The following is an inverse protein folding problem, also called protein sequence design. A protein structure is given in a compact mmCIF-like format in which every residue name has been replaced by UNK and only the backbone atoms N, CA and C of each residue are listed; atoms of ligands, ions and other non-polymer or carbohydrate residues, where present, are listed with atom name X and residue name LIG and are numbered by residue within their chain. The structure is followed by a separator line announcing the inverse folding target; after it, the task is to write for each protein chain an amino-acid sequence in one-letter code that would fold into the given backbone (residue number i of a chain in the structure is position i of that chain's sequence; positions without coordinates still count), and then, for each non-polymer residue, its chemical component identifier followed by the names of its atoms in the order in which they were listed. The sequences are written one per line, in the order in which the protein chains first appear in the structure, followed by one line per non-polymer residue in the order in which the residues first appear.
data_IF_389007421794
#
_entry.id   IF_389007421794
#
_cell.length_a   1.000
_cell.length_b   1.000
_cell.length_c   1.000
_cell.angle_alpha   90.00
_cell.angle_beta   90.00
_cell.angle_gamma   90.00
#
_symmetry.space_group_name_H-M   'P 1'
#
loop_
_entity.id
_entity.type
_entity.pdbx_description
1 polymer ?
#
# COMPACT_ATOMS: atom_id res chain seq x y z
N UNK A 1 3.62 12.26 -38.68
CA UNK A 1 4.70 11.79 -37.84
C UNK A 1 4.73 12.55 -36.81
N UNK A 2 4.44 14.07 -36.43
CA UNK A 2 4.45 15.03 -35.55
C UNK A 2 4.13 14.10 -34.00
N UNK A 3 2.18 13.94 -34.69
CA UNK A 3 1.56 13.50 -33.22
C UNK A 3 1.89 12.43 -32.91
N UNK A 4 2.79 11.31 -33.66
CA UNK A 4 2.83 10.04 -33.30
C UNK A 4 4.34 10.37 -32.25
N UNK A 5 5.15 11.45 -32.04
CA UNK A 5 6.08 11.83 -31.52
C UNK A 5 5.46 12.44 -30.27
N UNK A 6 4.84 13.63 -30.16
CA UNK A 6 3.95 13.87 -29.26
C UNK A 6 3.33 12.44 -28.17
N UNK A 7 2.70 11.76 -28.75
CA UNK A 7 2.16 10.88 -28.34
C UNK A 7 2.98 10.13 -27.37
N UNK A 8 3.95 9.63 -27.87
CA UNK A 8 5.47 8.93 -27.56
C UNK A 8 6.27 9.07 -26.24
N UNK A 9 6.14 10.65 -26.43
CA UNK A 9 6.83 11.64 -25.38
C UNK A 9 5.70 11.49 -23.87
N UNK A 10 4.82 12.18 -24.54
CA UNK A 10 3.61 11.70 -23.13
C UNK A 10 3.48 10.31 -22.58
N UNK A 11 3.49 9.14 -23.38
CA UNK A 11 3.77 7.91 -22.57
C UNK A 11 4.72 7.86 -21.79
N UNK A 12 5.93 8.24 -21.98
CA UNK A 12 7.18 8.13 -21.50
C UNK A 12 7.08 8.79 -20.26
N UNK A 13 6.36 10.11 -20.39
CA UNK A 13 6.08 11.13 -19.00
C UNK A 13 5.53 9.92 -17.93
N UNK A 14 4.05 9.66 -18.28
CA UNK A 14 3.52 9.06 -17.07
C UNK A 14 4.24 7.09 -16.99
N UNK A 15 5.32 6.78 -17.94
CA UNK A 15 5.78 5.75 -17.26
C UNK A 15 6.97 6.31 -16.52
N UNK A 16 7.38 7.05 -16.48
CA UNK A 16 8.20 7.43 -15.34
C UNK A 16 7.34 8.67 -13.80
N UNK A 17 6.49 8.50 -14.73
CA UNK A 17 5.59 8.93 -13.09
C UNK A 17 5.43 7.85 -12.77
N UNK A 18 4.39 6.44 -12.70
CA UNK A 18 4.74 5.11 -11.93
C UNK A 18 5.62 4.67 -11.34
N UNK A 19 6.82 5.19 -12.44
CA UNK A 19 8.17 4.09 -11.64
C UNK A 19 8.63 5.02 -10.15
N UNK A 20 8.60 6.39 -10.57
CA UNK A 20 8.79 7.76 -9.34
C UNK A 20 8.00 6.92 -8.38
N UNK A 21 6.69 6.80 -8.29
CA UNK A 21 6.05 5.95 -7.23
C UNK A 21 6.27 4.94 -5.99
N UNK A 22 6.75 4.00 -7.56
CA UNK A 22 7.42 2.34 -7.03
C UNK A 22 8.74 3.02 -6.44
N UNK A 23 9.63 4.20 -6.60
CA UNK A 23 10.83 4.40 -6.04
C UNK A 23 10.38 4.98 -4.53
N UNK A 24 9.54 5.78 -4.49
CA UNK A 24 8.88 6.71 -3.09
C UNK A 24 8.48 5.43 -2.31
N UNK A 25 7.85 4.12 -2.97
CA UNK A 25 7.30 3.28 -2.02
C UNK A 25 8.60 2.41 -1.67
N UNK A 26 9.44 2.12 -1.77
CA UNK A 26 10.77 1.50 -2.06
C UNK A 26 11.29 1.79 -0.71
N UNK A 27 11.16 3.43 -0.20
CA UNK A 27 11.96 4.38 1.00
C UNK A 27 10.88 3.99 1.82
N UNK A 28 9.70 4.38 1.60
CA UNK A 28 8.71 4.77 2.72
C UNK A 28 7.91 3.22 3.41
N UNK A 29 8.26 2.28 2.30
CA UNK A 29 7.84 0.98 2.95
C UNK A 29 8.49 0.41 4.02
N UNK A 30 9.97 0.32 3.94
CA UNK A 30 11.20 0.07 4.92
C UNK A 30 10.94 0.72 5.86
N UNK A 31 10.68 2.24 6.12
CA UNK A 31 10.36 3.22 7.06
C UNK A 31 9.50 2.64 7.80
N UNK A 32 8.28 2.31 7.58
CA UNK A 32 6.91 1.41 8.05
C UNK A 32 7.21 0.55 8.77
N UNK A 33 8.03 -0.35 8.39
CA UNK A 33 8.08 -1.64 8.73
C UNK A 33 8.91 -2.01 10.24
N UNK A 34 9.98 -0.96 9.82
CA UNK A 34 11.16 -0.64 10.51
C UNK A 34 10.08 0.27 12.13
N UNK A 35 8.92 1.02 12.16
CA UNK A 35 8.18 1.44 12.78
C UNK A 35 7.27 0.33 13.17
N UNK A 36 6.32 -0.42 12.64
CA UNK A 36 6.02 -1.41 13.40
C UNK A 36 6.58 -2.66 13.66
N UNK A 37 8.48 -2.83 13.59
CA UNK A 37 9.10 -3.78 14.67
C UNK A 37 9.22 -3.25 15.68
N UNK A 38 9.18 -2.37 16.18
CA UNK A 38 9.44 -1.74 16.75
C UNK A 38 8.79 -1.18 17.93
N UNK A 39 7.19 -0.91 17.00
CA UNK A 39 6.09 -0.95 17.51
C UNK A 39 5.32 -2.14 18.40
N UNK A 40 6.20 -3.22 17.71
CA UNK A 40 5.42 -4.95 18.21
C UNK A 40 6.53 -5.34 19.17
N UNK A 41 7.92 -4.69 19.33
CA UNK A 41 8.64 -4.65 20.14
C UNK A 41 8.50 -4.42 21.81
N UNK A 42 8.44 -2.93 21.43
CA UNK A 42 7.59 -2.23 22.98
C UNK A 42 6.40 -2.41 23.38
N UNK A 43 5.26 -3.47 22.62
CA UNK A 43 4.29 -3.96 23.10
C UNK A 43 4.55 -5.03 23.85
N UNK A 44 5.07 -6.00 23.53
CA UNK A 44 5.67 -7.27 23.90
C UNK A 44 6.41 -6.55 25.06
N UNK A 45 6.61 -5.49 25.99
CA UNK A 45 7.52 -5.47 27.11
C UNK A 45 6.47 -4.97 28.09
N UNK A 46 5.73 -3.90 27.61
CA UNK A 46 4.61 -3.17 28.37
C UNK A 46 3.17 -3.71 28.21
N UNK A 47 2.74 -4.86 27.83
CA UNK A 47 1.83 -5.41 27.78
C UNK A 47 0.46 -5.51 28.73
N UNK A 48 1.14 -4.86 29.90
CA UNK A 48 0.36 -5.01 31.03
C UNK A 48 -0.29 -3.21 30.81
N UNK A 49 0.10 -2.35 30.27
CA UNK A 49 -0.33 -1.00 30.24
C UNK A 49 -1.05 -0.64 29.40
N UNK A 50 -1.09 -1.53 28.10
CA UNK A 50 -2.25 -0.91 26.87
C UNK A 50 -3.33 -1.74 26.88
N UNK A 51 -3.96 -2.52 27.94
CA UNK A 51 -4.93 -3.26 28.17
C UNK A 51 -5.83 -3.05 28.80
N UNK A 52 -7.26 -2.54 29.37
CA UNK A 52 -8.08 -2.47 29.94
C UNK A 52 -8.82 -3.89 30.42
N UNK A 53 -8.78 -3.98 31.58
CA UNK A 53 -9.45 -5.20 32.16
C UNK A 53 -8.61 -6.27 32.28
N UNK A 54 -8.57 -7.57 33.35
CA UNK A 54 -7.57 -8.06 33.76
C UNK A 54 -8.35 -9.65 33.22
N UNK A 55 -9.30 -9.51 32.46
CA UNK A 55 -10.36 -10.45 31.93
C UNK A 55 -9.67 -11.49 30.89
N UNK A 56 -9.98 -12.92 30.51
CA UNK A 56 -9.69 -13.62 29.93
C UNK A 56 -9.71 -12.93 28.21
N UNK A 57 -10.18 -12.18 27.97
CA UNK A 57 -10.88 -11.52 26.61
C UNK A 57 -9.39 -10.35 26.81
N UNK A 58 -8.45 -9.80 27.63
CA UNK A 58 -7.26 -8.99 27.36
C UNK A 58 -6.26 -9.93 26.47
N UNK A 59 -5.78 -11.19 27.24
CA UNK A 59 -4.63 -12.23 26.92
C UNK A 59 -5.38 -12.61 24.92
N UNK A 60 -6.55 -12.89 24.85
CA UNK A 60 -7.26 -13.09 23.25
C UNK A 60 -7.13 -11.68 22.48
N UNK A 61 -7.51 -10.11 22.64
CA UNK A 61 -6.79 -9.50 22.76
C UNK A 61 -5.42 -8.88 22.07
N UNK A 62 -4.50 -9.16 23.34
CA UNK A 62 -2.84 -8.96 22.71
C UNK A 62 -2.87 -9.94 21.94
N UNK A 63 -2.72 -11.23 21.70
CA UNK A 63 -2.53 -11.79 21.21
C UNK A 63 -3.07 -11.52 18.96
N UNK A 64 -4.05 -10.99 19.45
CA UNK A 64 -4.84 -10.24 18.01
C UNK A 64 -4.35 -9.27 17.48
N UNK A 65 -4.01 -8.27 18.40
CA UNK A 65 -2.56 -7.26 18.10
C UNK A 65 -1.62 -7.37 17.46
N UNK A 66 -0.71 -8.33 18.02
CA UNK A 66 0.35 -9.49 17.76
C UNK A 66 0.28 -9.36 16.47
N UNK A 67 -1.04 -10.29 15.90
CA UNK A 67 -0.95 -10.68 14.63
C UNK A 67 -1.13 -10.19 14.06
N UNK A 68 -2.45 -9.10 14.00
CA UNK A 68 -2.32 -7.75 13.41
C UNK A 68 -1.05 -6.81 12.45
N UNK A 69 0.19 -6.75 13.85
CA UNK A 69 1.11 -6.05 13.34
C UNK A 69 2.05 -6.69 12.60
N UNK A 70 2.11 -8.02 12.57
CA UNK A 70 2.89 -9.12 11.78
C UNK A 70 2.17 -9.29 10.60
N UNK A 71 0.61 -9.25 10.47
CA UNK A 71 0.23 -9.34 8.95
C UNK A 71 0.69 -8.14 8.22
N UNK A 72 0.68 -7.22 9.50
CA UNK A 72 1.03 -5.58 8.42
C UNK A 72 2.54 -5.62 7.93
N UNK A 73 3.47 -5.85 8.62
CA UNK A 73 4.43 -5.95 7.98
C UNK A 73 4.74 -7.38 7.39
N UNK A 74 4.23 -7.79 6.95
CA UNK A 74 4.13 -9.40 5.64
C UNK A 74 3.62 -8.47 4.62
N UNK A 75 2.41 -7.55 4.91
CA UNK A 75 1.69 -6.97 3.71
C UNK A 75 2.52 -5.86 3.03
N UNK A 76 3.76 -5.14 4.37
CA UNK A 76 4.56 -4.21 3.57
C UNK A 76 5.88 -4.86 3.09
N UNK A 77 6.12 -5.67 3.20
CA UNK A 77 6.95 -6.36 2.58
C UNK A 77 6.41 -7.21 1.10
N UNK A 78 5.29 -7.36 0.69
CA UNK A 78 4.63 -7.95 -0.10
C UNK A 78 4.79 -6.49 -1.56
N UNK A 79 4.14 -5.76 -0.93
CA UNK A 79 4.23 -4.29 -1.20
C UNK A 79 5.48 -3.94 -2.12
N UNK A 80 6.71 -3.93 -1.13
CA UNK A 80 7.85 -3.83 -2.09
C UNK A 80 7.89 -4.80 -2.63
N UNK A 81 8.14 -5.37 -3.02
CA UNK A 81 8.51 -6.77 -3.85
C UNK A 81 7.54 -6.10 -5.13
N UNK A 82 6.21 -5.62 -4.88
CA UNK A 82 5.63 -5.36 -5.92
C UNK A 82 5.79 -4.39 -6.93
N UNK A 83 6.39 -3.19 -5.69
CA UNK A 83 7.12 -1.98 -5.86
C UNK A 83 8.69 -2.20 -6.73
N UNK A 84 9.13 -3.11 -6.38
CA UNK A 84 10.27 -3.44 -7.10
C UNK A 84 10.33 -3.59 -8.13
N UNK A 85 8.98 -4.55 -9.09
CA UNK A 85 8.87 -5.23 -10.16
C UNK A 85 8.56 -3.86 -11.13
N UNK A 86 7.77 -2.75 -10.34
CA UNK A 86 7.99 -2.10 -11.01
C UNK A 86 9.19 -0.77 -11.57
N UNK A 87 9.52 -0.68 -10.48
CA UNK A 87 10.57 0.13 -10.70
C UNK A 87 12.05 -0.87 -11.81
N UNK A 88 12.26 -1.76 -11.22
CA UNK A 88 13.65 -2.22 -11.65
C UNK A 88 13.39 -2.76 -13.64
N UNK A 89 12.14 -2.75 -14.31
CA UNK A 89 11.72 -3.03 -15.35
C UNK A 89 11.90 -2.02 -16.59
N UNK A 90 12.84 -1.78 -17.67
CA UNK A 90 12.97 -0.85 -18.29
C UNK A 90 11.81 -1.04 -19.14
N UNK A 91 11.11 -1.72 -19.29
CA UNK A 91 9.70 -2.43 -20.25
C UNK A 91 8.71 -2.26 -19.79
N UNK A 92 8.31 -1.24 -20.44
CA UNK A 92 6.88 -0.33 -20.65
C UNK A 92 5.70 -1.28 -20.42
N UNK A 93 5.41 -1.78 -19.73
CA UNK A 93 4.89 -2.88 -19.51
C UNK A 93 2.93 -2.71 -19.31
N UNK A 94 1.95 -2.37 -19.76
CA UNK A 94 0.48 -2.01 -18.76
C UNK A 94 0.14 -3.38 -17.96
N UNK A 95 0.39 -4.46 -18.04
CA UNK A 95 -0.04 -5.82 -17.52
C UNK A 95 0.55 -5.66 -16.10
N UNK A 96 1.72 -4.73 -15.86
CA UNK A 96 2.70 -4.79 -14.79
C UNK A 96 1.81 -3.86 -14.09
N UNK A 97 1.71 -2.78 -14.57
CA UNK A 97 0.98 -1.42 -13.82
C UNK A 97 -0.21 -2.03 -13.13
N UNK A 98 -1.38 -2.80 -14.33
CA UNK A 98 -2.19 -3.36 -13.77
C UNK A 98 -2.74 -4.70 -12.48
N UNK A 99 -1.20 -5.31 -12.19
CA UNK A 99 -1.06 -6.43 -11.39
C UNK A 99 -0.74 -5.25 -10.28
N UNK A 100 -0.12 -4.65 -10.04
CA UNK A 100 0.62 -3.33 -9.07
C UNK A 100 -0.96 -2.91 -8.46
N UNK A 101 -1.70 -2.19 -9.43
CA UNK A 101 -2.95 -1.85 -8.66
C UNK A 101 -4.00 -2.56 -8.39
N UNK A 102 -3.94 -4.01 -8.34
CA UNK A 102 -4.36 -5.04 -8.20
C UNK A 102 -4.44 -5.26 -7.01
N UNK A 103 -2.47 -5.23 -6.57
CA UNK A 103 -2.29 -6.20 -5.11
C UNK A 103 -2.39 -4.97 -3.98
N UNK A 104 -2.05 -3.68 -4.57
CA UNK A 104 -2.20 -2.35 -3.62
C UNK A 104 -3.51 -2.04 -3.20
N UNK A 105 -4.98 -2.77 -4.04
CA UNK A 105 -6.34 -2.63 -3.93
C UNK A 105 -6.38 -3.59 -3.15
N UNK A 106 -5.82 -4.86 -3.28
CA UNK A 106 -6.37 -5.66 -1.99
C UNK A 106 -5.37 -5.61 -0.79
N UNK A 107 -4.62 -5.02 -0.66
CA UNK A 107 -4.01 -4.79 0.59
C UNK A 107 -4.56 -3.87 1.11
N UNK A 108 -4.91 -2.80 0.32
CA UNK A 108 -5.55 -1.23 1.29
C UNK A 108 -7.09 -1.91 1.76
N UNK A 109 -7.78 -2.95 1.11
CA UNK A 109 -8.83 -3.28 1.95
C UNK A 109 -8.70 -3.98 2.88
N UNK A 110 -7.59 -4.85 3.07
CA UNK A 110 -6.87 -5.62 4.46
C UNK A 110 -6.55 -4.67 5.57
N UNK A 111 -5.84 -3.68 4.90
CA UNK A 111 -5.54 -2.99 5.87
C UNK A 111 -6.65 -1.78 6.46
N UNK A 112 -7.77 -1.39 5.83
CA UNK A 112 -8.91 -1.04 6.06
C UNK A 112 -9.50 -1.87 7.34
N UNK A 113 -10.15 -3.20 6.80
CA UNK A 113 -10.81 -3.80 7.81
C UNK A 113 -10.07 -3.92 9.14
N UNK A 114 -8.42 -4.02 8.83
CA UNK A 114 -8.27 -3.92 10.26
C UNK A 114 -8.18 -3.03 10.99
N UNK A 115 -8.24 -1.22 10.08
CA UNK A 115 -8.78 -0.19 11.49
C UNK A 115 -10.03 -0.20 11.59
N UNK A 116 -10.74 -0.69 11.15
CA UNK A 116 -12.50 -0.89 11.95
C UNK A 116 -11.99 -1.57 12.85
N UNK A 117 -11.13 -2.78 12.57
CA UNK A 117 -11.40 -3.23 13.96
C UNK A 117 -11.08 -2.92 14.54
N UNK A 118 -10.16 -2.49 14.49
CA UNK A 118 -8.96 -1.91 15.68
C UNK A 118 -9.85 -0.16 16.59
N UNK A 119 -10.30 -0.04 15.77
CA UNK A 119 -11.36 1.06 16.06
C UNK A 119 -12.40 0.46 16.89
N UNK A 120 -13.64 0.02 16.29
CA UNK A 120 -14.04 -0.63 17.43
C UNK A 120 -13.85 -0.98 18.89
N UNK A 121 -12.84 -1.71 18.83
CA UNK A 121 -11.95 -2.47 20.32
C UNK A 121 -11.50 -1.31 21.13
N UNK A 122 -10.67 -0.24 20.31
CA UNK A 122 -10.29 0.83 21.32
C UNK A 122 -11.58 1.48 21.48
N UNK A 123 -13.13 1.79 21.19
CA UNK A 123 -14.77 2.32 21.51
C UNK A 123 -14.75 1.56 22.30
N UNK A 124 -14.64 0.29 22.53
CA UNK A 124 -15.53 -0.40 23.44
C UNK A 124 -14.16 -0.43 24.90
N UNK A 125 -13.11 -0.33 25.08
CA UNK A 125 -12.20 0.29 26.02
C UNK A 125 -11.78 -1.19 26.34
N UNK A 126 -11.24 -1.89 25.27
CA UNK A 126 -10.52 -3.21 25.02
C UNK A 126 -9.00 -2.85 25.55
N UNK A 127 -8.67 -2.32 24.66
CA UNK A 127 -7.01 -1.64 24.65
C UNK A 127 -7.07 -0.10 24.04
N UNK A 128 -5.82 0.52 24.35
CA UNK A 128 -5.88 2.18 23.66
C UNK A 128 -4.77 1.86 22.63
N UNK A 129 -4.96 1.81 21.46
CA UNK A 129 -3.86 1.62 20.80
C UNK A 129 -4.28 2.62 19.64
N UNK A 130 -3.19 3.11 19.45
CA UNK A 130 -3.31 4.09 17.88
C UNK A 130 -2.52 3.38 17.34
N UNK A 131 -3.50 2.67 15.98
CA UNK A 131 -3.04 2.41 14.66
C UNK A 131 -3.16 3.20 13.75
N UNK A 132 -1.97 3.08 12.71
CA UNK A 132 -1.82 3.87 11.91
C UNK A 132 -2.46 4.47 10.81
N UNK A 133 -3.60 5.38 10.97
CA UNK A 133 -4.50 5.34 9.50
C UNK A 133 -3.87 6.08 8.39
N UNK A 134 -2.84 6.32 8.67
CA UNK A 134 -1.56 7.08 7.67
C UNK A 134 -1.32 6.19 6.45
N UNK A 135 -1.13 4.93 6.96
CA UNK A 135 -0.71 3.71 5.82
C UNK A 135 -1.75 3.62 4.84
N UNK A 136 -3.07 3.67 5.19
CA UNK A 136 -4.17 3.24 4.21
C UNK A 136 -4.62 4.45 3.60
N UNK A 137 -4.23 5.82 4.06
CA UNK A 137 -4.92 7.31 3.30
C UNK A 137 -3.45 6.88 2.15
N UNK A 138 -2.22 6.98 2.66
CA UNK A 138 -1.43 6.69 1.88
C UNK A 138 -1.20 6.27 0.71
N UNK A 139 -1.65 4.82 0.92
CA UNK A 139 -2.36 4.04 -0.18
C UNK A 139 -3.42 3.93 -1.09
N UNK A 140 -4.77 4.70 -0.64
CA UNK A 140 -5.39 5.91 -1.22
C UNK A 140 -5.00 5.97 -2.36
N UNK A 141 -4.19 7.26 -1.50
CA UNK A 141 -3.79 8.18 -2.62
C UNK A 141 -2.77 7.77 -4.18
N UNK A 142 -2.32 6.39 -3.24
CA UNK A 142 -1.52 5.68 -4.63
C UNK A 142 -2.27 5.18 -5.31
N UNK A 143 -3.35 4.11 -5.05
CA UNK A 143 -4.10 3.83 -5.82
C UNK A 143 -5.09 4.58 -7.11
N UNK A 144 -5.28 6.11 -6.47
CA UNK A 144 -5.85 7.11 -7.04
C UNK A 144 -5.22 7.65 -8.01
N UNK A 145 -3.64 7.87 -7.58
CA UNK A 145 -3.06 8.25 -8.74
C UNK A 145 -2.41 7.39 -9.57
N UNK A 146 -2.20 6.10 -9.02
CA UNK A 146 -1.21 5.18 -10.40
C UNK A 146 -2.57 4.57 -11.16
N UNK A 147 -4.17 4.67 -10.77
CA UNK A 147 -4.82 4.42 -11.45
C UNK A 147 -5.61 5.75 -13.07
N UNK A 148 -5.11 6.89 -11.97
CA UNK A 148 -5.34 8.06 -13.17
C UNK A 148 -3.99 7.82 -14.60
N UNK A 149 -2.95 7.25 -14.06
CA UNK A 149 -1.61 7.38 -14.97
C UNK A 149 -2.18 5.82 -16.09
N UNK A 150 -2.66 4.65 -15.04
CA UNK A 150 -2.60 3.83 -16.08
C UNK A 150 -4.01 4.27 -16.96
N UNK A 151 -4.81 4.60 -16.97
CA UNK A 151 -5.86 5.09 -17.68
C UNK A 151 -5.88 6.03 -19.08
N UNK A 152 -4.42 7.21 -18.48
CA UNK A 152 -3.81 7.46 -19.38
C UNK A 152 -2.66 6.57 -20.51
N UNK A 153 -2.10 5.34 -20.16
CA UNK A 153 -1.53 4.87 -21.15
C UNK A 153 -2.55 3.91 -21.64
N UNK A 154 -3.44 3.64 -20.89
CA UNK A 154 -4.51 3.13 -22.12
C UNK A 154 -5.21 3.41 -23.04
N UNK A 155 -5.61 4.94 -23.04
CA UNK A 155 -6.10 5.95 -24.09
C UNK A 155 -5.20 5.94 -24.85
N UNK A 156 -3.99 6.11 -24.53
CA UNK A 156 -2.83 6.79 -25.66
C UNK A 156 -3.00 5.33 -26.06
N UNK A 157 -2.82 4.39 -25.81
CA UNK A 157 -2.68 3.06 -27.22
C UNK A 157 -4.13 2.95 -27.93
N UNK A 158 -5.41 3.15 -27.59
CA UNK A 158 -6.11 2.98 -28.35
C UNK A 158 -6.19 3.88 -29.46
N UNK A 159 -6.14 5.34 -28.99
CA UNK A 159 -5.49 6.27 -29.98
C UNK A 159 -4.44 6.10 -31.42
N UNK A 160 -3.62 5.21 -30.97
CA UNK A 160 -2.45 5.04 -31.92
C UNK A 160 -2.77 3.79 -32.35
N UNK A 161 -3.80 2.79 -32.10
CA UNK A 161 -4.47 1.83 -32.92
C UNK A 161 -4.92 2.33 -34.42
N UNK A 162 -5.85 3.46 -34.10
CA UNK A 162 -6.67 4.71 -35.07
C UNK A 162 -6.08 5.07 -35.78
N UNK A 163 -4.95 5.52 -35.64
CA UNK A 163 -4.11 6.05 -36.74
C UNK A 163 -3.18 5.24 -37.28
N UNK A 164 -2.96 4.09 -37.27
CA UNK A 164 -2.08 3.24 -37.93
C UNK A 164 -2.94 1.99 -38.77
N UNK A 165 -4.56 2.37 -38.93
CA UNK A 165 -5.21 2.12 -40.11
C UNK A 165 -5.79 2.99 -41.63
#
# INVERSE_FOLDING_TARGET
MQQTRQINESLTTVWKGCRVIGLINMIYLPIEIVGLTIHAYYMGFNFNDYFGNPGTFKTISEYAVIAGIIIMIILAIMLLHSNYALFRNSDNNEIKVLIWLVQHTMVFFICFVICIIVVVFEYEGVFSFCFAPNLVIVLLIEIIVVKKLYREITSAREGNMIYQL
#
